data_IF_706574156935
#
_entry.id   IF_706574156935
#
_cell.length_a   1.000
_cell.length_b   1.000
_cell.length_c   1.000
_cell.angle_alpha   90.00
_cell.angle_beta   90.00
_cell.angle_gamma   90.00
#
_symmetry.space_group_name_H-M   'P 1'
#
loop_
_entity.id
_entity.type
_entity.pdbx_description
1 polymer ?
#
# COMPACT_ATOMS: atom_id res chain seq x y z
N UNK A 1 26.37 19.42 -16.82
CA UNK A 1 25.41 19.92 -15.70
C UNK A 1 24.34 19.08 -16.01
N UNK A 2 23.91 18.13 -14.78
CA UNK A 2 22.77 17.09 -15.04
C UNK A 2 21.66 17.67 -14.74
N UNK A 3 20.63 17.42 -15.73
CA UNK A 3 19.06 17.57 -15.58
C UNK A 3 18.80 17.32 -14.40
N UNK A 4 17.97 18.21 -13.47
CA UNK A 4 17.61 18.25 -12.14
C UNK A 4 16.31 17.46 -12.40
N UNK A 5 16.70 16.22 -12.59
CA UNK A 5 15.32 15.55 -12.85
C UNK A 5 14.05 15.84 -12.22
N UNK A 6 12.67 16.49 -13.31
CA UNK A 6 11.54 16.96 -12.82
C UNK A 6 11.29 16.33 -11.23
N UNK A 7 11.19 16.65 -10.32
CA UNK A 7 11.09 16.44 -9.10
C UNK A 7 9.42 17.48 -8.76
N UNK A 8 8.56 16.96 -9.07
CA UNK A 8 6.99 17.24 -8.60
C UNK A 8 7.02 17.35 -6.96
N UNK A 9 7.13 17.82 -5.97
CA UNK A 9 6.94 18.35 -4.71
C UNK A 9 5.86 18.96 -4.51
N UNK A 10 5.21 18.87 -3.21
CA UNK A 10 4.27 19.46 -2.63
C UNK A 10 4.33 18.87 -1.11
N UNK A 11 4.04 20.90 -0.42
CA UNK A 11 4.09 20.22 1.26
C UNK A 11 2.57 19.76 1.26
N UNK A 12 2.48 18.87 2.56
CA UNK A 12 0.68 18.56 2.95
C UNK A 12 0.74 18.44 4.42
N UNK A 13 -0.57 18.89 4.95
CA UNK A 13 -0.96 18.57 6.26
C UNK A 13 -1.13 17.21 6.43
N UNK A 14 -0.26 16.78 7.55
CA UNK A 14 -1.17 15.63 8.33
C UNK A 14 -2.36 16.04 8.77
N UNK A 15 -3.60 15.31 8.89
CA UNK A 15 -4.84 15.24 9.81
C UNK A 15 -4.69 14.18 10.28
N UNK A 16 -6.10 14.15 11.36
CA UNK A 16 -6.04 13.59 12.55
C UNK A 16 -6.02 12.21 12.05
N UNK A 17 -5.79 10.94 12.84
CA UNK A 17 -5.42 9.77 12.82
C UNK A 17 -4.29 9.62 11.15
N UNK A 18 -3.15 10.62 11.10
CA UNK A 18 -2.44 10.15 10.25
C UNK A 18 -2.85 10.14 9.12
N UNK A 19 -4.26 10.81 8.73
CA UNK A 19 -4.23 10.88 6.90
C UNK A 19 -3.91 11.80 6.30
N UNK A 20 -3.45 11.83 5.24
CA UNK A 20 -3.41 12.92 4.22
C UNK A 20 -3.59 12.63 2.97
N UNK A 21 -3.68 13.82 2.76
CA UNK A 21 -4.18 13.92 0.61
C UNK A 21 -3.03 14.09 0.08
N UNK A 22 -3.00 13.05 -0.98
CA UNK A 22 -1.72 13.06 -1.91
C UNK A 22 -2.37 13.94 -3.15
N UNK A 23 -1.60 14.97 -3.13
CA UNK A 23 -2.00 16.32 -4.22
C UNK A 23 -2.08 15.62 -5.65
N UNK A 24 -2.98 16.34 -6.45
CA UNK A 24 -3.31 15.90 -8.24
C UNK A 24 -2.41 15.36 -9.10
N UNK A 25 -1.04 16.45 -9.01
CA UNK A 25 0.04 16.89 -9.48
C UNK A 25 1.08 15.12 -9.36
N UNK A 26 1.31 14.58 -8.23
CA UNK A 26 2.21 13.89 -7.55
C UNK A 26 1.42 11.97 -7.73
N UNK A 27 -0.17 12.23 -7.11
CA UNK A 27 -0.82 11.14 -7.60
C UNK A 27 -0.81 10.98 -9.25
N UNK A 28 -0.81 12.02 -9.97
CA UNK A 28 -1.19 11.83 -11.55
C UNK A 28 0.53 11.10 -11.83
N UNK A 29 1.49 11.74 -11.49
CA UNK A 29 2.84 10.97 -11.63
C UNK A 29 3.39 10.36 -11.18
N UNK A 30 2.45 9.47 -10.43
CA UNK A 30 2.62 8.05 -9.83
C UNK A 30 2.10 7.25 -10.26
N UNK A 31 0.95 7.50 -11.32
CA UNK A 31 0.13 6.56 -11.51
C UNK A 31 -1.16 6.00 -10.67
N UNK A 32 -1.18 6.69 -9.63
CA UNK A 32 -2.17 6.14 -8.27
C UNK A 32 -3.61 6.65 -9.18
N UNK A 33 -4.59 5.77 -8.62
CA UNK A 33 -6.10 6.12 -9.12
C UNK A 33 -6.69 5.77 -7.34
N UNK A 34 -8.12 6.13 -7.76
CA UNK A 34 -8.89 5.77 -6.03
C UNK A 34 -9.02 4.34 -5.99
N UNK A 35 -8.45 4.30 -5.07
CA UNK A 35 -9.07 2.90 -4.05
C UNK A 35 -7.99 1.98 -4.56
N UNK A 36 -6.48 2.08 -5.00
CA UNK A 36 -5.59 1.81 -5.23
C UNK A 36 -4.90 1.42 -3.94
N UNK A 37 -3.61 0.96 -4.24
CA UNK A 37 -3.15 0.30 -2.53
C UNK A 37 -1.81 1.10 -2.70
N UNK A 38 -1.55 1.66 -1.68
CA UNK A 38 -0.02 1.99 -1.23
C UNK A 38 1.01 1.36 -0.20
N UNK A 39 1.68 1.00 -0.48
CA UNK A 39 2.55 0.26 0.42
C UNK A 39 3.83 1.58 1.29
N UNK A 40 3.40 1.51 2.57
CA UNK A 40 3.93 3.17 3.65
C UNK A 40 5.22 2.18 4.03
N UNK A 41 6.52 2.71 4.11
CA UNK A 41 7.71 2.38 4.94
C UNK A 41 8.59 3.00 5.06
N UNK A 42 9.05 3.45 6.49
CA UNK A 42 10.05 3.86 6.44
C UNK A 42 11.67 3.40 5.99
N UNK A 43 12.40 4.20 5.53
CA UNK A 43 13.41 3.85 5.20
C UNK A 43 14.78 3.29 5.26
N UNK A 44 16.17 2.99 5.38
CA UNK A 44 17.17 3.10 6.22
C UNK A 44 17.59 4.61 6.81
N UNK A 45 17.20 6.00 5.37
CA UNK A 45 17.41 6.51 6.11
C UNK A 45 16.53 8.13 6.83
N UNK A 46 15.30 7.35 7.37
CA UNK A 46 14.43 7.87 7.86
C UNK A 46 13.25 8.64 7.16
N UNK A 47 13.34 8.28 5.85
CA UNK A 47 12.22 8.98 4.94
C UNK A 47 10.80 7.79 5.04
N UNK A 48 9.89 8.68 4.55
CA UNK A 48 8.80 8.08 4.30
C UNK A 48 8.50 7.86 3.57
N UNK A 49 9.10 6.34 2.36
CA UNK A 49 8.09 6.29 1.27
C UNK A 49 7.08 5.40 1.12
N UNK A 50 6.56 6.32 -0.34
CA UNK A 50 5.46 5.78 -0.52
C UNK A 50 5.09 4.96 -2.24
N UNK A 51 5.16 3.74 -2.10
CA UNK A 51 5.27 3.32 -2.97
C UNK A 51 3.73 2.21 -3.66
N UNK A 52 3.41 2.83 -5.13
CA UNK A 52 2.28 2.71 -4.91
C UNK A 52 1.97 1.11 -5.83
N UNK A 53 0.70 0.26 -5.18
CA UNK A 53 0.96 -0.87 -5.43
C UNK A 53 -0.97 -1.08 -6.37
N UNK A 54 -0.87 -0.75 -7.39
CA UNK A 54 -1.73 -0.71 -8.52
C UNK A 54 -2.59 -1.98 -8.41
N UNK A 55 -4.05 -1.31 -8.43
CA UNK A 55 -5.11 -3.21 -8.82
C UNK A 55 -4.59 -4.32 -9.52
N UNK A 56 -4.70 -5.05 -8.97
CA UNK A 56 -4.15 -6.19 -10.62
C UNK A 56 -5.45 -6.30 -11.64
N UNK A 57 -4.61 -6.26 -13.08
CA UNK A 57 -5.68 -5.65 -14.17
C UNK A 57 -6.51 -6.74 -14.78
N UNK A 58 -6.38 -7.87 -14.15
CA UNK A 58 -7.06 -9.60 -14.60
C UNK A 58 -7.47 -10.38 -13.84
N UNK A 59 -8.07 -11.36 -13.91
CA UNK A 59 -8.63 -12.60 -13.17
C UNK A 59 -7.62 -13.51 -13.08
N UNK A 60 -6.58 -13.36 -14.26
CA UNK A 60 -5.35 -14.24 -13.98
C UNK A 60 -4.66 -13.83 -13.27
N UNK A 61 -4.39 -12.46 -12.91
CA UNK A 61 -3.51 -12.06 -11.78
C UNK A 61 -4.01 -12.17 -10.48
N UNK A 62 -5.16 -12.22 -10.19
CA UNK A 62 -6.11 -12.59 -8.94
C UNK A 62 -5.60 -14.27 -8.73
N UNK A 63 -6.25 -14.84 -9.94
CA UNK A 63 -6.24 -16.64 -9.61
C UNK A 63 -4.70 -16.90 -9.14
N UNK A 64 -3.45 -16.10 -9.13
CA UNK A 64 -2.59 -16.58 -8.62
C UNK A 64 -2.08 -16.61 -7.16
N UNK A 65 -2.89 -15.65 -6.75
CA UNK A 65 -3.02 -15.16 -5.35
C UNK A 65 -3.87 -15.78 -4.55
N UNK A 66 -4.86 -15.92 -5.24
CA UNK A 66 -5.85 -16.85 -4.27
C UNK A 66 -6.53 -18.11 -4.78
N UNK A 67 -5.94 -19.22 -4.53
CA UNK A 67 -5.85 -20.43 -4.35
C UNK A 67 -7.51 -20.71 -3.82
N UNK A 68 -8.42 -19.64 -3.61
CA UNK A 68 -9.92 -19.93 -3.32
C UNK A 68 -10.40 -21.35 -3.78
N UNK A 69 -10.24 -22.69 -2.66
CA UNK A 69 -11.13 -23.33 -2.62
C UNK A 69 -12.28 -23.55 -1.71
N UNK A 70 -13.19 -22.53 -2.19
CA UNK A 70 -14.57 -21.97 -1.09
C UNK A 70 -15.06 -20.74 -1.24
N UNK A 71 -16.27 -20.72 -1.01
CA UNK A 71 -16.65 -19.18 -1.27
C UNK A 71 -15.81 -18.68 -0.08
N UNK A 72 -15.71 -17.00 -0.13
CA UNK A 72 -14.78 -16.03 0.58
C UNK A 72 -15.59 -15.13 0.64
N UNK A 73 -15.88 -14.20 1.63
CA UNK A 73 -16.02 -13.34 1.61
C UNK A 73 -15.61 -12.09 0.88
N UNK A 74 -16.36 -10.91 0.93
CA UNK A 74 -15.71 -9.86 -0.40
C UNK A 74 -14.54 -9.14 0.21
N UNK A 75 -14.52 -9.37 2.14
CA UNK A 75 -14.06 -8.37 2.50
C UNK A 75 -12.44 -9.40 2.88
N UNK A 76 -12.91 -10.48 3.37
CA UNK A 76 -11.55 -11.31 3.78
C UNK A 76 -10.81 -11.35 2.57
N UNK A 77 -11.34 -11.39 1.49
CA UNK A 77 -10.69 -11.58 -0.29
C UNK A 77 -9.85 -10.40 -0.35
N UNK A 78 -10.52 -9.61 -0.13
CA UNK A 78 -9.48 -8.45 -0.62
C UNK A 78 -7.93 -8.06 0.38
N UNK A 79 -8.55 -8.73 1.75
CA UNK A 79 -7.05 -8.15 2.03
C UNK A 79 -6.39 -9.28 2.63
N UNK A 80 -6.54 -10.50 1.92
CA UNK A 80 -5.89 -11.43 1.82
C UNK A 80 -5.13 -11.65 0.39
N UNK A 81 -5.53 -10.39 -0.80
CA UNK A 81 -4.99 -10.13 -1.91
C UNK A 81 -4.13 -8.79 -1.70
N UNK A 82 -4.61 -7.90 -0.73
CA UNK A 82 -3.92 -6.93 0.04
C UNK A 82 -2.39 -7.42 0.52
N UNK A 83 -2.48 -8.27 1.00
CA UNK A 83 -1.81 -8.92 2.06
C UNK A 83 -0.35 -9.70 0.83
N UNK A 84 -0.50 -10.57 -0.12
CA UNK A 84 -0.18 -11.17 -0.56
C UNK A 84 0.78 -10.19 -1.63
N UNK A 85 -0.38 -9.47 -2.18
CA UNK A 85 0.98 -8.10 -2.87
C UNK A 85 1.87 -7.67 -2.24
N UNK A 86 1.65 -6.96 -1.02
CA UNK A 86 2.73 -6.57 -0.18
C UNK A 86 3.71 -7.61 -0.29
N UNK A 87 3.45 -8.45 -0.09
CA UNK A 87 4.59 -9.88 0.60
C UNK A 87 5.41 -9.98 -0.96
N UNK A 88 4.52 -10.83 -1.99
CA UNK A 88 5.58 -10.52 -3.41
C UNK A 88 6.28 -9.10 -3.69
N UNK A 89 6.21 -8.09 -3.28
CA UNK A 89 6.56 -7.03 -3.64
C UNK A 89 7.99 -7.11 -2.63
N UNK A 90 7.68 -7.56 -1.02
CA UNK A 90 9.02 -7.37 -0.37
C UNK A 90 9.96 -8.60 -0.36
N UNK A 91 9.56 -9.72 -1.57
CA UNK A 91 10.41 -10.79 -1.95
C UNK A 91 11.21 -10.13 -2.91
N UNK A 92 10.38 -9.65 -3.72
CA UNK A 92 11.16 -9.03 -5.10
C UNK A 92 11.96 -8.07 -4.47
N UNK A 93 11.80 -7.26 -4.14
CA UNK A 93 12.54 -5.47 -3.42
C UNK A 93 13.71 -6.35 -2.17
N UNK A 94 13.61 -7.63 -1.67
CA UNK A 94 14.57 -7.81 -0.98
C UNK A 94 14.33 -7.38 0.37
N UNK A 95 13.66 -6.73 1.01
CA UNK A 95 13.61 -6.64 2.54
C UNK A 95 13.82 -7.78 3.22
N UNK A 96 14.71 -6.88 4.44
CA UNK A 96 15.15 -8.14 5.09
C UNK A 96 13.81 -8.43 6.32
N UNK A 97 14.08 -9.57 7.11
CA UNK A 97 13.10 -10.29 7.92
C UNK A 97 12.64 -9.32 8.76
N UNK A 98 13.06 -7.92 8.93
CA UNK A 98 12.46 -7.36 10.16
C UNK A 98 11.31 -6.38 9.33
N UNK A 99 11.80 -6.06 8.04
CA UNK A 99 10.76 -5.66 6.83
C UNK A 99 9.56 -6.23 6.59
N UNK A 100 9.64 -7.84 6.48
CA UNK A 100 8.86 -8.59 6.16
C UNK A 100 7.69 -9.21 7.49
N UNK A 101 8.39 -8.91 8.98
CA UNK A 101 7.27 -8.65 10.13
C UNK A 101 6.99 -7.34 10.34
N UNK A 102 7.01 -6.22 10.53
CA UNK A 102 6.47 -5.02 10.17
C UNK A 102 5.03 -5.17 8.78
N UNK A 103 5.38 -5.76 7.59
CA UNK A 103 4.62 -5.03 6.61
C UNK A 103 3.38 -6.22 7.25
N UNK A 104 3.71 -7.34 8.00
CA UNK A 104 2.48 -8.16 8.15
C UNK A 104 2.23 -7.69 10.07
N UNK A 105 2.59 -7.31 10.56
CA UNK A 105 2.05 -6.21 11.51
C UNK A 105 1.54 -4.63 11.25
N UNK A 106 1.53 -4.18 10.36
CA UNK A 106 1.54 -2.76 9.61
C UNK A 106 -0.45 -3.60 9.13
N UNK A 107 -0.25 -4.66 8.63
CA UNK A 107 -1.67 -5.25 7.98
C UNK A 107 -2.19 -5.64 8.84
N UNK A 108 -2.24 -5.98 9.62
CA UNK A 108 -2.81 -6.63 11.48
C UNK A 108 -3.30 -5.40 12.46
N UNK A 109 -2.50 -4.24 11.95
CA UNK A 109 -2.77 -3.19 13.11
C UNK A 109 -3.63 -2.08 12.57
N UNK A 110 -4.67 -2.38 11.46
CA UNK A 110 -5.82 -1.63 11.19
C UNK A 110 -6.36 -1.87 12.41
N UNK A 111 -6.96 -0.50 13.48
CA UNK A 111 -8.29 -0.53 14.04
C UNK A 111 -9.47 -0.85 12.94
N UNK A 112 -9.95 -2.00 13.81
CA UNK A 112 -11.29 -2.99 13.36
C UNK A 112 -11.95 -1.65 12.95
N UNK A 113 -12.39 -1.92 11.57
CA UNK A 113 -14.01 -1.08 10.71
C UNK A 113 -15.26 -0.78 12.25
N UNK A 114 -14.89 -1.85 12.68
CA UNK A 114 -15.77 -1.69 14.38
C UNK A 114 -15.70 -0.58 14.77
N UNK A 115 -14.32 -0.24 15.14
CA UNK A 115 -14.08 1.12 16.21
C UNK A 115 -14.27 2.54 15.83
N UNK A 116 -14.54 2.48 14.03
CA UNK A 116 -15.10 3.48 13.61
C UNK A 116 -16.74 3.88 13.89
N UNK A 117 -17.80 2.97 14.40
CA UNK A 117 -18.77 3.72 14.70
C UNK A 117 -19.37 3.86 16.40
N UNK A 118 -18.35 4.18 17.23
CA UNK A 118 -17.94 4.31 18.41
C UNK A 118 -17.50 5.87 18.72
N UNK A 119 -18.43 7.02 18.10
CA UNK A 119 -17.50 8.19 18.29
C UNK A 119 -19.34 9.01 18.05
#
# INVERSE_FOLDING_TARGET
MGTRGDRTVAIVKILQRGQMTLPKAIRERVGLEEGDDVLVYVNGEGEIVLYPLPRPRSLKELGSVLKINRPVDTGEAREAIRASRARRWAEKHGLDGAGTQALAQAAAGRESAEDRVRE
#
